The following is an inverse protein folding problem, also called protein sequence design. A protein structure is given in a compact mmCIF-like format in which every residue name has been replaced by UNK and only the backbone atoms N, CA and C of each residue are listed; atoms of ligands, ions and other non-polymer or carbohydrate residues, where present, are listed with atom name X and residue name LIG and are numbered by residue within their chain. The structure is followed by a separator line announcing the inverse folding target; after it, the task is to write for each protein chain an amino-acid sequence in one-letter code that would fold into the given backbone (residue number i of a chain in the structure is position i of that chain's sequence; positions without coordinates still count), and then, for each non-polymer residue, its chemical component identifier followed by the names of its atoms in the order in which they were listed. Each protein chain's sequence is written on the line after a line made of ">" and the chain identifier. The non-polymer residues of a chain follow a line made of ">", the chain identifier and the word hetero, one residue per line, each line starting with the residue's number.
data_IF_178019797553
#
_entry.id   IF_178019797553
#
_cell.length_a   1.000
_cell.length_b   1.000
_cell.length_c   1.000
_cell.angle_alpha   90.00
_cell.angle_beta   90.00
_cell.angle_gamma   90.00
#
_symmetry.space_group_name_H-M   'P 1'
#
loop_
_entity.id
_entity.type
_entity.pdbx_description
1 polymer ?
#
# COMPACT_ATOMS: atom_id res chain seq x y z
N UNK A 1 -19.65 10.93 -18.46
CA UNK A 1 -19.04 9.65 -17.51
C UNK A 1 -17.60 9.52 -17.81
N UNK A 2 -17.50 9.23 -16.50
CA UNK A 2 -15.92 9.43 -16.52
C UNK A 2 -15.70 7.75 -16.57
N UNK A 3 -14.61 7.60 -17.65
CA UNK A 3 -14.39 6.24 -17.76
C UNK A 3 -13.67 4.92 -16.71
N UNK A 4 -15.22 4.06 -17.04
CA UNK A 4 -14.86 2.68 -16.19
C UNK A 4 -13.93 2.70 -14.89
N UNK A 5 -13.61 3.33 -14.46
CA UNK A 5 -12.96 3.47 -13.12
C UNK A 5 -13.63 3.46 -12.00
N UNK A 6 -14.35 2.34 -11.45
CA UNK A 6 -14.53 2.20 -10.49
C UNK A 6 -14.10 1.37 -9.26
N UNK A 7 -13.71 2.33 -8.70
CA UNK A 7 -12.34 1.84 -6.98
C UNK A 7 -13.61 2.08 -6.24
N UNK A 8 -12.71 1.69 -5.30
CA UNK A 8 -13.63 1.65 -3.65
C UNK A 8 -12.36 1.15 -2.60
N UNK A 9 -12.76 2.50 -1.91
CA UNK A 9 -12.07 1.98 -0.39
C UNK A 9 -12.40 1.56 0.82
N UNK A 10 -12.06 0.31 1.14
CA UNK A 10 -12.38 -0.27 2.91
C UNK A 10 -11.81 0.09 3.77
N UNK A 11 -12.08 0.01 5.15
CA UNK A 11 -11.13 0.23 6.13
C UNK A 11 -12.11 0.80 7.11
N UNK A 12 -11.21 0.65 8.28
CA UNK A 12 -11.77 1.43 9.45
C UNK A 12 -11.25 2.84 9.36
N UNK A 13 -12.18 3.67 10.25
CA UNK A 13 -11.54 4.99 10.20
C UNK A 13 -10.56 5.50 10.71
N UNK A 14 -10.07 4.35 11.50
CA UNK A 14 -8.76 4.66 12.31
C UNK A 14 -7.31 4.48 11.23
N UNK A 15 -7.54 4.17 9.65
CA UNK A 15 -7.02 4.03 8.96
C UNK A 15 -7.00 5.58 8.25
N UNK A 16 -7.52 6.50 8.63
CA UNK A 16 -7.65 8.03 7.97
C UNK A 16 -7.97 7.59 6.65
N UNK A 17 -9.20 6.96 6.74
CA UNK A 17 -10.20 6.78 5.33
C UNK A 17 -10.55 8.01 4.54
N UNK A 18 -11.18 8.74 5.87
CA UNK A 18 -11.69 10.06 4.67
C UNK A 18 -10.51 10.79 3.96
N UNK A 19 -9.74 10.94 4.86
CA UNK A 19 -8.44 11.98 4.21
C UNK A 19 -7.74 10.88 2.77
N UNK A 20 -7.94 9.34 3.07
CA UNK A 20 -7.15 8.88 1.55
C UNK A 20 -8.35 8.90 0.86
N UNK A 21 -8.97 9.29 1.15
CA UNK A 21 -10.35 8.93 -0.21
C UNK A 21 -10.51 10.22 -0.51
N UNK A 22 -10.07 11.63 0.05
CA UNK A 22 -10.31 12.49 -0.73
C UNK A 22 -8.79 12.85 -1.79
N UNK A 23 -7.61 12.28 -0.82
CA UNK A 23 -6.46 12.33 -1.65
C UNK A 23 -6.40 11.32 -3.56
N UNK A 24 -6.70 10.29 -2.91
CA UNK A 24 -7.07 9.38 -4.01
C UNK A 24 -7.61 9.66 -4.58
N UNK A 25 -9.40 10.38 -4.93
CA UNK A 25 -10.50 10.68 -5.31
C UNK A 25 -11.26 9.56 -5.43
N UNK A 26 -11.62 8.39 -4.31
CA UNK A 26 -12.17 7.33 -4.85
C UNK A 26 -13.41 7.16 -3.03
N UNK A 27 -14.16 6.81 -3.34
CA UNK A 27 -15.47 6.61 -2.45
C UNK A 27 -15.12 5.60 -1.47
N UNK A 28 -15.42 5.99 -0.06
CA UNK A 28 -15.47 4.89 0.78
C UNK A 28 -16.57 4.05 1.06
N UNK A 29 -16.21 2.41 1.27
CA UNK A 29 -17.27 1.54 0.90
C UNK A 29 -17.36 0.70 2.40
N UNK A 30 -18.36 -0.05 2.48
CA UNK A 30 -18.72 -0.93 3.86
C UNK A 30 -18.94 -2.06 3.03
N UNK A 31 -19.66 -2.14 1.66
CA UNK A 31 -19.68 -3.60 0.90
C UNK A 31 -18.88 -3.08 -0.47
N UNK A 32 -19.28 -5.03 -1.07
CA UNK A 32 -18.72 -5.08 -2.20
C UNK A 32 -19.85 -5.06 -3.38
N UNK A 33 -21.06 -4.35 -2.97
CA UNK A 33 -21.92 -3.98 -4.21
C UNK A 33 -21.49 -3.13 -4.96
N UNK A 34 -22.21 -4.06 -6.58
CA UNK A 34 -21.71 -3.33 -7.86
C UNK A 34 -20.08 -3.75 -8.42
N UNK A 35 -20.29 -3.48 -9.70
CA UNK A 35 -18.91 -3.98 -10.85
C UNK A 35 -17.63 -3.20 -10.08
N UNK A 36 -16.76 -3.31 -9.31
CA UNK A 36 -15.42 -3.10 -8.61
C UNK A 36 -14.13 -3.23 -9.42
N UNK A 37 -13.76 -2.54 -9.72
CA UNK A 37 -12.39 -2.51 -10.78
C UNK A 37 -11.24 -2.36 -10.14
N UNK A 38 -10.78 -2.22 -8.76
CA UNK A 38 -10.06 -2.20 -7.87
C UNK A 38 -10.58 -1.83 -6.46
N UNK A 39 -9.96 -2.62 -5.69
CA UNK A 39 -10.36 -2.19 -3.80
C UNK A 39 -9.04 -1.52 -3.46
N UNK A 40 -9.34 -0.79 -2.41
CA UNK A 40 -7.96 0.00 -1.40
C UNK A 40 -8.59 -0.32 0.00
N UNK A 41 -7.45 -1.12 0.52
CA UNK A 41 -7.63 -1.31 1.94
C UNK A 41 -6.81 -0.88 3.10
N UNK A 42 -7.66 -0.23 3.39
CA UNK A 42 -7.04 0.60 4.36
C UNK A 42 -6.97 -0.12 5.64
N UNK A 43 -5.41 0.02 6.30
CA UNK A 43 -5.01 0.13 7.96
C UNK A 43 -4.43 0.56 8.79
N UNK A 44 -4.42 0.52 10.12
CA UNK A 44 -3.64 1.69 10.88
C UNK A 44 -2.73 0.19 11.28
N UNK A 45 -1.86 0.67 11.10
CA UNK A 45 -0.60 -0.38 12.87
C UNK A 45 -0.60 -0.06 13.45
N UNK A 46 -1.28 0.76 14.46
CA UNK A 46 -0.99 1.27 15.84
C UNK A 46 -2.43 0.43 16.42
N UNK A 47 -4.00 0.76 15.37
CA UNK A 47 -4.94 -0.07 16.04
C UNK A 47 -4.70 -1.99 15.07
N UNK A 48 -4.01 -2.21 14.16
CA UNK A 48 -4.03 -3.69 13.97
C UNK A 48 -5.56 -3.71 13.22
N UNK A 49 -5.95 -4.67 12.64
CA UNK A 49 -7.27 -5.15 11.39
C UNK A 49 -8.26 -5.33 11.91
N UNK A 50 -9.38 -4.49 11.62
CA UNK A 50 -10.92 -5.03 12.45
C UNK A 50 -11.38 -6.19 10.93
N UNK A 51 -12.23 -6.86 11.58
CA UNK A 51 -13.28 -8.24 11.12
C UNK A 51 -13.88 -7.89 10.45
N UNK A 52 -14.34 -6.42 10.28
CA UNK A 52 -15.26 -6.02 8.94
C UNK A 52 -13.93 -6.08 8.08
N UNK A 53 -12.84 -5.72 8.04
CA UNK A 53 -12.07 -5.99 6.81
C UNK A 53 -11.41 -6.56 6.10
N UNK A 54 -11.40 -7.67 7.51
CA UNK A 54 -11.15 -9.24 6.81
C UNK A 54 -11.59 -9.98 5.92
N UNK A 55 -13.14 -9.57 6.64
CA UNK A 55 -13.99 -10.22 5.68
C UNK A 55 -14.35 -9.69 4.46
N UNK A 56 -14.33 -8.49 4.15
CA UNK A 56 -14.40 -7.50 3.42
C UNK A 56 -13.06 -8.09 2.19
N UNK A 57 -12.11 -8.04 2.61
CA UNK A 57 -10.90 -8.33 2.15
C UNK A 57 -10.95 -9.78 1.22
N UNK A 58 -11.57 -10.61 1.53
CA UNK A 58 -11.91 -12.21 1.33
C UNK A 58 -12.60 -12.02 0.53
N UNK A 59 -14.17 -11.45 0.56
CA UNK A 59 -14.77 -11.36 -0.55
C UNK A 59 -14.58 -11.24 -2.10
N UNK A 60 -13.41 -10.45 -1.93
CA UNK A 60 -12.92 -10.42 -3.73
C UNK A 60 -11.89 -11.21 -3.85
N UNK A 61 -11.72 -12.55 -3.39
CA UNK A 61 -11.04 -13.75 -3.54
C UNK A 61 -11.76 -14.50 -4.73
N UNK A 62 -12.93 -14.33 -4.87
CA UNK A 62 -13.63 -15.14 -6.15
C UNK A 62 -13.49 -14.30 -7.47
N UNK A 63 -13.77 -12.83 -7.34
CA UNK A 63 -13.26 -12.51 -8.21
C UNK A 63 -12.25 -11.70 -8.57
N UNK A 64 -11.27 -11.88 -8.47
CA UNK A 64 -9.57 -11.87 -8.53
C UNK A 64 -9.43 -10.41 -8.90
N UNK A 65 -10.06 -9.89 -8.26
CA UNK A 65 -9.97 -8.07 -8.40
C UNK A 65 -8.81 -7.34 -7.79
N UNK A 66 -7.91 -6.36 -8.74
CA UNK A 66 -7.28 -5.97 -8.36
C UNK A 66 -6.87 -5.52 -6.93
N UNK A 67 -6.28 -5.58 -5.92
CA UNK A 67 -6.40 -4.93 -4.39
C UNK A 67 -4.64 -4.41 -3.90
N UNK A 68 -5.38 -2.94 -3.52
CA UNK A 68 -3.68 -2.59 -2.60
C UNK A 68 -4.40 -2.54 -1.37
N UNK A 69 -3.44 -2.72 -0.55
CA UNK A 69 -3.30 -2.31 1.01
C UNK A 69 -2.29 -1.18 1.13
N UNK A 70 -3.52 -0.48 2.26
CA UNK A 70 -2.61 0.94 2.37
C UNK A 70 -2.41 1.11 4.07
N UNK A 71 -1.17 1.07 4.11
CA UNK A 71 -0.65 0.65 5.46
C UNK A 71 -0.90 2.63 6.39
N UNK A 72 -1.35 2.45 7.52
CA UNK A 72 -1.10 4.11 7.60
C UNK A 72 -0.74 3.72 9.35
N UNK A 73 -0.58 4.94 10.28
CA UNK A 73 -0.79 5.43 11.76
C UNK A 73 0.69 4.42 11.71
N UNK A 74 2.07 4.11 11.09
CA UNK A 74 3.00 3.68 11.44
C UNK A 74 3.97 4.50 12.43
N UNK A 75 3.59 6.20 12.52
CA UNK A 75 4.47 6.96 13.23
C UNK A 75 3.57 7.35 14.80
N UNK A 76 2.99 6.33 14.74
CA UNK A 76 1.47 7.03 15.93
C UNK A 76 1.82 6.14 17.54
N UNK A 77 2.71 5.50 16.92
CA UNK A 77 2.73 4.24 18.41
C UNK A 77 3.82 3.53 18.01
N UNK A 78 3.87 2.25 18.66
CA UNK A 78 4.88 1.04 19.24
C UNK A 78 5.09 0.22 17.89
N UNK A 79 4.39 -0.20 16.98
CA UNK A 79 3.88 -0.93 16.16
C UNK A 79 4.09 -0.01 14.62
N UNK A 80 5.40 -0.22 14.38
CA UNK A 80 5.54 0.01 13.06
C UNK A 80 5.24 -0.44 11.72
N UNK A 81 5.44 0.13 10.58
CA UNK A 81 5.05 -0.74 9.28
C UNK A 81 5.42 -2.23 8.61
N UNK A 82 6.36 -2.53 9.67
CA UNK A 82 6.63 -4.06 9.34
C UNK A 82 6.08 -5.05 9.99
N UNK A 83 5.70 -4.71 11.71
CA UNK A 83 4.55 -5.23 12.35
C UNK A 83 3.22 -5.06 11.58
N UNK A 84 2.91 -4.03 10.75
CA UNK A 84 1.53 -4.11 10.24
C UNK A 84 1.91 -5.21 9.28
N UNK A 85 2.50 -5.48 8.28
CA UNK A 85 3.06 -6.46 7.17
C UNK A 85 2.66 -7.86 7.67
N UNK A 86 3.55 -7.97 8.69
CA UNK A 86 3.30 -9.55 8.98
C UNK A 86 1.70 -9.63 9.81
N UNK A 87 1.06 -8.96 10.28
CA UNK A 87 0.13 -9.20 10.72
C UNK A 87 -1.16 -9.06 9.39
N UNK A 88 -1.00 -8.05 8.36
CA UNK A 88 -1.33 -8.64 6.95
C UNK A 88 -1.15 -9.59 6.56
N UNK A 89 -0.13 -10.57 6.27
CA UNK A 89 0.14 -11.37 5.97
C UNK A 89 -0.26 -12.61 6.58
N UNK A 90 -1.01 -12.94 7.80
CA UNK A 90 -1.31 -13.63 8.53
C UNK A 90 -2.72 -13.47 8.53
N UNK A 91 -3.63 -12.34 8.33
CA UNK A 91 -4.85 -12.30 8.34
C UNK A 91 -5.54 -11.86 7.13
N UNK A 92 -4.99 -11.39 6.15
CA UNK A 92 -5.28 -11.14 4.63
C UNK A 92 -5.11 -12.13 3.57
N UNK A 93 -3.84 -11.59 3.37
CA UNK A 93 -2.91 -12.45 2.48
C UNK A 93 -1.55 -12.43 2.24
N UNK A 94 -1.24 -13.29 1.37
CA UNK A 94 0.86 -12.83 0.83
C UNK A 94 1.06 -11.84 0.28
N UNK A 95 0.69 -10.62 1.24
CA UNK A 95 1.42 -9.13 0.79
C UNK A 95 2.56 -9.05 0.38
N UNK A 96 2.74 -8.69 -0.86
CA UNK A 96 4.01 -7.72 -0.87
C UNK A 96 4.44 -6.70 -0.59
N UNK A 97 5.89 -6.38 -0.58
CA UNK A 97 5.90 -5.20 0.10
C UNK A 97 7.18 -4.07 -0.82
N UNK A 98 6.50 -3.53 -1.98
CA UNK A 98 7.59 -3.21 -2.95
C UNK A 98 8.51 -2.23 -2.66
N UNK A 99 7.81 -1.36 -1.43
CA UNK A 99 8.63 0.09 -0.61
C UNK A 99 9.13 -0.25 1.06
N UNK A 100 10.00 0.36 1.55
CA UNK A 100 10.12 -0.05 3.15
C UNK A 100 10.41 1.87 2.86
N UNK A 101 10.00 1.91 4.81
CA UNK A 101 10.08 3.37 5.01
C UNK A 101 11.19 3.46 5.75
N UNK A 102 12.07 4.45 5.25
CA UNK A 102 13.10 4.94 5.97
C UNK A 102 13.27 6.45 6.94
N UNK A 103 13.68 6.22 8.28
CA UNK A 103 13.39 7.01 9.44
C UNK A 103 14.88 8.08 9.53
N UNK A 104 14.63 9.11 9.78
CA UNK A 104 15.82 9.90 10.69
C UNK A 104 16.38 9.70 11.46
N UNK A 105 17.50 10.28 11.97
CA UNK A 105 18.25 9.86 13.01
C UNK A 105 17.13 9.85 14.39
N UNK A 106 16.00 10.55 14.74
CA UNK A 106 15.46 10.90 15.32
C UNK A 106 13.90 9.76 15.43
N UNK A 107 13.69 9.17 14.92
CA UNK A 107 12.79 8.11 14.12
C UNK A 107 11.62 8.43 13.42
N UNK A 108 11.89 9.60 12.68
CA UNK A 108 10.93 10.21 11.99
C UNK A 108 10.84 9.39 10.61
N UNK A 109 9.55 8.85 9.78
CA UNK A 109 9.55 8.83 8.56
C UNK A 109 10.16 10.16 7.59
N UNK A 110 10.99 9.25 6.83
CA UNK A 110 11.49 10.76 5.91
C UNK A 110 11.07 10.35 4.43
N UNK A 111 12.03 9.05 4.23
CA UNK A 111 11.47 8.62 3.07
C UNK A 111 11.16 6.95 2.95
N UNK A 112 10.81 6.59 1.62
CA UNK A 112 10.45 5.43 0.91
C UNK A 112 12.18 4.92 0.07
N UNK A 113 12.74 3.15 0.08
CA UNK A 113 13.53 2.82 -0.61
C UNK A 113 12.39 1.99 -1.59
N UNK A 114 12.33 1.79 -2.84
CA UNK A 114 11.76 1.18 -3.61
C UNK A 114 12.93 -0.15 -4.15
N UNK A 115 12.22 -1.20 -3.62
CA UNK A 115 13.14 -2.09 -3.46
C UNK A 115 13.56 -2.92 -4.62
N UNK A 116 12.52 -2.50 -6.06
CA UNK A 116 12.72 -2.89 -7.23
C UNK A 116 14.04 -2.20 -7.76
N UNK A 117 14.01 -0.95 -7.63
CA UNK A 117 15.15 0.01 -8.23
C UNK A 117 16.27 0.31 -7.72
N UNK A 118 15.94 -0.24 -6.51
CA UNK A 118 17.17 0.34 -5.32
C UNK A 118 17.14 2.20 -5.04
N UNK A 119 16.21 3.02 -5.05
CA UNK A 119 16.23 4.05 -5.25
C UNK A 119 15.74 4.46 -3.91
N UNK A 120 15.90 5.37 -3.76
CA UNK A 120 15.12 6.23 -2.12
C UNK A 120 14.45 7.49 -2.57
N UNK A 121 13.35 7.31 -2.21
CA UNK A 121 12.20 8.59 -2.71
C UNK A 121 12.39 9.78 -0.96
N UNK A 122 13.05 10.78 -1.41
CA UNK A 122 12.77 11.32 -0.28
C UNK A 122 11.70 12.54 -0.23
N UNK A 123 10.61 12.29 0.26
CA UNK A 123 9.73 13.16 0.74
C UNK A 123 9.72 14.48 1.05
N UNK A 124 10.80 15.01 1.45
CA UNK A 124 11.00 16.17 2.29
C UNK A 124 11.62 16.92 1.15
N UNK A 125 12.21 16.84 0.44
CA UNK A 125 12.93 17.25 -0.30
C UNK A 125 12.75 16.73 -1.89
N UNK A 126 11.76 16.11 -2.34
CA UNK A 126 11.51 15.89 -3.09
C UNK A 126 12.65 15.64 -4.13
N UNK A 127 13.72 14.71 -3.53
CA UNK A 127 14.82 13.87 -4.49
C UNK A 127 14.59 12.37 -4.03
N UNK A 128 15.01 11.78 -5.71
CA UNK A 128 15.09 10.54 -5.59
C UNK A 128 16.99 10.35 -5.80
N UNK A 129 17.31 9.54 -5.14
CA UNK A 129 18.73 9.13 -5.16
C UNK A 129 18.78 7.62 -5.08
N UNK A 130 20.24 6.91 -5.69
CA UNK A 130 19.97 5.67 -6.11
C UNK A 130 20.92 5.28 -4.28
N UNK A 131 20.04 4.32 -3.62
CA UNK A 131 20.31 3.56 -2.81
C UNK A 131 21.67 3.50 -2.35
N UNK A 132 23.10 3.72 -1.36
CA UNK A 132 23.97 3.49 -1.46
C UNK A 132 24.13 2.08 -0.54
N UNK A 133 25.39 1.41 -0.63
CA UNK A 133 25.85 -0.13 -0.27
C UNK A 133 25.08 -0.73 1.11
N UNK A 134 25.02 0.48 1.93
CA UNK A 134 24.54 0.08 3.13
C UNK A 134 22.99 -0.10 3.06
N UNK A 135 22.45 0.60 2.88
CA UNK A 135 20.76 0.58 2.18
C UNK A 135 20.83 -0.61 1.80
N UNK A 136 21.28 -0.92 0.49
CA UNK A 136 21.59 -2.17 -0.16
C UNK A 136 21.63 -3.14 0.59
N UNK A 137 22.30 -3.43 1.25
CA UNK A 137 22.90 -4.86 2.33
C UNK A 137 21.50 -4.23 3.33
N UNK A 138 21.11 -3.63 4.06
CA UNK A 138 20.19 -3.49 4.57
C UNK A 138 18.41 -4.16 4.30
N UNK A 139 18.28 -3.87 3.28
CA UNK A 139 17.07 -4.11 2.55
C UNK A 139 16.95 -5.68 1.98
N UNK A 140 17.92 -6.09 1.81
CA UNK A 140 18.66 -7.47 1.13
C UNK A 140 17.73 -8.32 0.70
N UNK A 141 17.54 -9.04 2.31
CA UNK A 141 16.31 -9.84 2.51
C UNK A 141 14.98 -9.44 1.78
N UNK A 142 14.31 -8.34 2.58
CA UNK A 142 12.91 -7.85 2.23
C UNK A 142 13.19 -7.54 0.53
N UNK A 143 14.30 -7.43 -0.06
CA UNK A 143 14.05 -7.33 -1.51
C UNK A 143 14.16 -8.74 -2.37
N UNK A 144 14.79 -9.73 -1.90
CA UNK A 144 14.71 -11.08 -2.32
C UNK A 144 13.01 -11.22 -2.19
N UNK A 145 12.98 -11.57 -1.29
CA UNK A 145 10.91 -11.86 -1.11
C UNK A 145 10.01 -11.43 -2.13
N UNK A 146 10.29 -9.75 -1.98
CA UNK A 146 9.58 -9.10 -2.82
C UNK A 146 10.02 -9.69 -3.73
N UNK A 147 11.04 -9.60 -4.82
CA UNK A 147 11.38 -10.21 -6.10
C UNK A 147 10.23 -11.34 -6.37
N UNK A 148 10.86 -12.18 -5.54
CA UNK A 148 9.98 -13.56 -6.23
C UNK A 148 8.83 -13.42 -5.54
N UNK A 149 7.89 -12.99 -5.24
CA UNK A 149 6.68 -12.66 -5.45
C UNK A 149 6.25 -11.71 -6.66
N UNK A 150 6.94 -10.88 -6.86
CA UNK A 150 6.76 -10.58 -8.10
C UNK A 150 7.28 -11.27 -9.56
N UNK A 151 8.22 -11.61 -9.38
CA UNK A 151 8.54 -12.56 -10.55
C UNK A 151 7.20 -14.23 -10.61
N UNK A 152 6.54 -14.66 -9.46
CA UNK A 152 5.68 -15.59 -9.42
C UNK A 152 4.35 -14.98 -9.80
N UNK A 153 4.22 -13.82 -9.53
CA UNK A 153 3.16 -13.12 -10.42
C UNK A 153 3.03 -12.28 -11.70
N UNK A 154 4.07 -12.54 -12.14
CA UNK A 154 4.17 -12.00 -13.46
C UNK A 154 3.72 -10.63 -13.81
N UNK A 155 4.44 -10.19 -14.91
CA UNK A 155 4.02 -8.79 -15.69
C UNK A 155 2.50 -8.07 -15.19
N UNK A 156 1.46 -9.09 -15.14
CA UNK A 156 0.22 -8.36 -14.78
C UNK A 156 -0.58 -9.11 -13.53
N UNK A 157 0.27 -9.38 -12.56
CA UNK A 157 0.31 -9.87 -11.76
C UNK A 157 -1.14 -9.26 -10.37
N UNK A 158 -0.45 -7.62 -10.41
CA UNK A 158 -1.62 -6.94 -10.05
C UNK A 158 -2.94 -6.65 -10.68
N UNK A 159 -2.69 -6.64 -12.14
CA UNK A 159 -4.21 -6.08 -12.63
C UNK A 159 -4.64 -7.46 -12.58
N UNK A 160 -4.55 -8.45 -12.41
CA UNK A 160 -4.67 -9.97 -12.22
C UNK A 160 -5.74 -10.53 -10.97
N UNK A 161 -5.43 -9.22 -10.13
CA UNK A 161 -5.59 -9.45 -8.70
C UNK A 161 -5.13 -10.86 -8.06
N UNK A 162 -3.65 -11.13 -8.35
CA UNK A 162 -2.80 -11.75 -7.87
C UNK A 162 -1.65 -11.97 -7.07
N UNK A 163 -1.12 -10.11 -7.07
CA UNK A 163 -0.18 -9.77 -6.44
C UNK A 163 -0.50 -8.51 -5.82
N UNK A 164 -0.86 -8.69 -4.67
CA UNK A 164 -1.17 -7.63 -3.70
C UNK A 164 -0.44 -6.74 -2.89
N UNK A 165 0.17 -5.46 -3.19
CA UNK A 165 1.23 -4.68 -2.98
C UNK A 165 0.68 -3.95 -1.56
N UNK A 166 1.15 -3.37 -0.53
CA UNK A 166 1.80 -2.91 0.35
C UNK A 166 1.72 -1.95 0.45
N UNK A 167 1.50 -0.52 1.12
CA UNK A 167 1.98 0.53 0.69
C UNK A 167 1.87 1.50 1.66
N UNK A 168 3.27 1.65 2.33
CA UNK A 168 3.04 2.77 3.28
C UNK A 168 2.43 4.39 3.30
N UNK A 169 1.44 4.62 3.99
CA UNK A 169 0.90 6.25 3.33
C UNK A 169 0.98 7.19 4.89
N UNK A 170 1.68 8.12 4.99
CA UNK A 170 1.38 9.68 5.94
C UNK A 170 0.68 10.30 5.03
N UNK A 171 -0.64 10.51 5.32
CA UNK A 171 -1.13 11.65 4.74
C UNK A 171 -1.78 12.61 6.09
N UNK A 172 -1.45 12.30 7.46
CA UNK A 172 -1.95 13.63 8.55
C UNK A 172 -0.97 14.50 8.75
N UNK A 173 0.05 13.99 8.13
CA UNK A 173 1.25 15.25 8.36
C UNK A 173 1.21 16.53 8.16
N UNK A 174 1.59 17.34 8.95
CA UNK A 174 1.54 18.94 8.48
C UNK A 174 2.70 19.31 7.57
N UNK A 175 3.59 18.42 7.66
CA UNK A 175 4.93 18.91 6.63
C UNK A 175 4.90 17.94 5.46
N UNK A 176 4.47 16.96 5.41
CA UNK A 176 4.39 16.44 3.71
C UNK A 176 3.27 15.22 4.00
N UNK A 177 3.50 14.77 2.51
CA UNK A 177 2.41 13.49 2.42
C UNK A 177 3.44 12.48 1.83
N UNK A 178 3.26 11.31 2.00
CA UNK A 178 4.67 10.14 1.83
C UNK A 178 3.13 8.95 1.45
N UNK A 179 3.46 8.20 -0.30
CA UNK A 179 2.88 7.55 -0.45
C UNK A 179 1.73 6.93 -1.24
N UNK A 180 0.89 8.14 -1.22
CA UNK A 180 0.02 8.38 -2.32
C UNK A 180 -0.01 8.20 -3.66
N UNK A 181 1.24 8.82 -4.13
CA UNK A 181 1.64 9.13 -5.68
C UNK A 181 1.84 7.44 -6.06
N UNK A 182 2.59 7.12 -5.47
CA UNK A 182 2.20 5.24 -4.96
C UNK A 182 1.30 4.56 -5.60
N UNK A 183 0.16 5.04 -5.02
CA UNK A 183 -0.99 4.18 -4.87
C UNK A 183 -1.57 4.52 -5.80
N UNK A 184 -1.99 5.90 -6.61
CA UNK A 184 -2.29 6.51 -7.40
C UNK A 184 -1.89 5.71 -8.60
N UNK A 185 -0.49 5.70 -9.06
CA UNK A 185 0.56 4.82 -9.87
C UNK A 185 -0.10 3.29 -10.26
N UNK A 186 -0.34 3.00 -8.98
CA UNK A 186 -0.53 1.16 -9.18
C UNK A 186 -2.38 1.34 -9.87
N UNK A 187 -3.35 2.50 -9.23
CA UNK A 187 -4.65 2.53 -9.58
C UNK A 187 -4.33 2.71 -11.37
N UNK A 188 -3.81 3.78 -11.49
CA UNK A 188 -3.64 4.44 -13.21
C UNK A 188 -3.25 3.19 -14.11
N UNK A 189 -2.18 2.42 -13.91
CA UNK A 189 -1.85 1.03 -14.35
C UNK A 189 -2.64 0.03 -14.87
N UNK A 190 -3.91 0.06 -13.92
CA UNK A 190 -4.45 -0.92 -14.43
C UNK A 190 -5.62 -0.71 -15.88
N UNK A 191 -5.58 -0.98 -17.18
CA UNK A 191 -6.75 -0.90 -18.09
C UNK A 191 -8.25 -0.60 -17.34
N UNK A 192 -7.95 0.83 -18.54
CA UNK A 192 -9.37 1.49 -18.49
C UNK A 192 -10.53 0.47 -19.43
N UNK A 193 -11.64 -0.05 -18.76
CA UNK A 193 -12.40 -0.71 -19.47
C UNK A 193 -13.28 0.63 -19.95
N UNK A 194 -13.30 0.25 -21.21
CA UNK A 194 -14.42 1.30 -22.28
C UNK A 194 -15.60 0.34 -22.19
#
# INVERSE_FOLDING_TARGET
>A
MENGKNWRLFGHPSAATSALSNAIGTPVSNDVDGEITAAIFAINASSGIDQSTIELWHKFDDYLTPRILVITGFNEGLQDFDDAILLAKRLLDDVATPFLVLHDDDGTPCALIDLEKLQIINYRNSQNTAADTEHVDLVSEFRNEYLEQLEAAGENGFASGIFFPAIPVLIDDPEFELGIDIVKKYLNSLPSFG
#
